data_IF_291724058095
#
_entry.id   IF_291724058095
#
_cell.length_a   1.000
_cell.length_b   1.000
_cell.length_c   1.000
_cell.angle_alpha   90.00
_cell.angle_beta   90.00
_cell.angle_gamma   90.00
#
_symmetry.space_group_name_H-M   'P 1'
#
loop_
_entity.id
_entity.type
_entity.pdbx_description
1 polymer ?
#
# COMPACT_ATOMS: atom_id res chain seq x y z
N UNK A 1 -50.70 16.62 -15.23
CA UNK A 1 -49.11 16.02 -15.69
C UNK A 1 -48.14 16.94 -15.03
N UNK A 2 -47.81 16.73 -14.08
CA UNK A 2 -46.57 17.25 -13.32
C UNK A 2 -45.51 15.94 -13.86
N UNK A 3 -44.29 16.32 -14.65
CA UNK A 3 -43.36 15.74 -14.65
C UNK A 3 -41.98 16.09 -13.29
N UNK A 4 -41.79 15.15 -12.76
CA UNK A 4 -40.95 15.42 -11.88
C UNK A 4 -39.69 15.29 -12.48
N UNK A 5 -38.54 16.41 -11.89
CA UNK A 5 -37.66 16.68 -12.24
C UNK A 5 -36.34 15.66 -11.15
N UNK A 6 -36.07 14.87 -12.33
CA UNK A 6 -35.19 14.27 -11.70
C UNK A 6 -33.86 15.20 -10.90
N UNK A 7 -33.72 15.10 -8.92
CA UNK A 7 -32.73 15.95 -8.22
C UNK A 7 -31.47 15.77 -8.98
N UNK A 8 -30.34 16.16 -9.58
CA UNK A 8 -28.89 15.96 -10.23
C UNK A 8 -28.63 15.06 -8.57
N UNK A 9 -27.29 14.20 -8.58
CA UNK A 9 -26.98 13.24 -7.72
C UNK A 9 -26.25 14.45 -6.89
N UNK A 10 -26.30 14.38 -5.33
CA UNK A 10 -25.31 15.28 -4.28
C UNK A 10 -23.93 14.15 -4.75
N UNK A 11 -23.23 15.34 -5.31
CA UNK A 11 -21.85 14.74 -5.29
C UNK A 11 -21.18 14.19 -4.20
N UNK A 12 -20.56 13.68 -3.49
CA UNK A 12 -19.96 13.05 -2.31
C UNK A 12 -18.66 14.02 -2.22
N UNK A 13 -18.72 15.48 -1.35
CA UNK A 13 -17.58 16.14 -1.35
C UNK A 13 -16.13 16.00 -0.83
N UNK A 14 -16.58 15.04 -0.35
CA UNK A 14 -14.86 13.43 0.09
C UNK A 14 -14.38 13.16 -1.33
N UNK A 15 -15.45 12.42 -1.96
CA UNK A 15 -15.03 12.09 -3.31
C UNK A 15 -14.58 13.11 -3.95
N UNK A 16 -15.11 14.37 -4.01
CA UNK A 16 -14.54 15.48 -5.08
C UNK A 16 -12.96 15.55 -4.44
N UNK A 17 -12.71 15.82 -3.28
CA UNK A 17 -11.83 16.32 -2.77
C UNK A 17 -10.52 15.35 -2.63
N UNK A 18 -10.74 13.84 -2.70
CA UNK A 18 -9.81 12.81 -2.99
C UNK A 18 -9.72 13.16 -4.46
N UNK A 19 -10.42 13.34 -5.10
CA UNK A 19 -9.74 13.40 -6.95
C UNK A 19 -9.36 14.38 -7.21
N UNK A 20 -9.51 16.05 -6.36
CA UNK A 20 -9.15 16.98 -6.82
C UNK A 20 -7.77 16.56 -5.94
N UNK A 21 -6.94 15.90 -5.45
CA UNK A 21 -5.99 15.67 -4.57
C UNK A 21 -4.58 15.53 -5.85
N UNK A 22 -3.74 16.48 -5.68
CA UNK A 22 -2.55 16.22 -7.18
C UNK A 22 -2.16 14.99 -6.24
N UNK A 23 -1.25 14.13 -7.40
CA UNK A 23 -0.58 13.15 -7.68
C UNK A 23 0.64 13.38 -7.09
N UNK A 24 1.00 13.28 -5.64
CA UNK A 24 2.26 13.45 -5.00
C UNK A 24 3.52 13.17 -5.94
N UNK A 25 3.06 11.84 -6.96
CA UNK A 25 4.16 11.14 -7.55
C UNK A 25 3.88 11.75 -9.09
N UNK A 26 3.85 13.13 -9.71
CA UNK A 26 3.76 12.97 -11.05
C UNK A 26 4.68 12.60 -11.83
N UNK A 27 5.08 12.05 -13.17
CA UNK A 27 5.93 10.78 -13.83
C UNK A 27 6.59 9.83 -13.38
N UNK A 28 6.05 9.51 -11.77
CA UNK A 28 6.50 8.03 -11.24
C UNK A 28 6.32 6.95 -12.31
N UNK A 29 7.57 6.37 -12.69
CA UNK A 29 7.31 5.58 -13.70
C UNK A 29 8.05 3.88 -13.02
N UNK A 30 7.52 4.17 -11.82
CA UNK A 30 7.80 2.47 -10.96
C UNK A 30 9.06 2.17 -10.48
N UNK A 31 9.98 2.92 -11.16
CA UNK A 31 11.70 2.40 -10.60
C UNK A 31 12.02 3.19 -8.99
N UNK A 32 12.87 2.11 -8.79
CA UNK A 32 13.78 2.18 -7.46
C UNK A 32 14.23 3.79 -7.72
N UNK A 33 13.89 4.50 -6.07
CA UNK A 33 14.75 5.53 -6.15
C UNK A 33 16.66 5.04 -5.43
N UNK A 34 17.21 6.72 -6.32
CA UNK A 34 18.47 6.09 -5.98
C UNK A 34 18.79 5.96 -4.48
N UNK A 35 18.58 6.60 -3.52
CA UNK A 35 18.55 6.47 -2.04
C UNK A 35 17.98 4.59 -1.75
N UNK A 36 17.19 4.04 -2.27
CA UNK A 36 16.67 2.68 -1.52
C UNK A 36 17.46 2.14 -2.33
N UNK A 37 18.38 2.00 -3.78
CA UNK A 37 19.26 1.17 -4.34
C UNK A 37 20.68 1.57 -4.11
N UNK A 38 21.06 2.17 -3.27
CA UNK A 38 21.74 2.76 -2.46
C UNK A 38 21.86 2.07 -1.01
N UNK A 39 20.94 2.00 -0.33
CA UNK A 39 20.78 1.19 1.26
C UNK A 39 20.79 -0.22 0.92
N UNK A 40 19.94 -0.76 -0.45
CA UNK A 40 19.96 -2.22 -0.28
C UNK A 40 21.35 -2.71 -0.91
N UNK A 41 22.19 -1.59 -1.78
CA UNK A 41 23.86 -2.56 -2.07
C UNK A 41 24.91 -2.32 -0.80
N UNK A 42 24.41 -1.52 0.31
CA UNK A 42 25.48 -1.56 1.12
C UNK A 42 25.86 -2.58 1.84
N UNK A 43 26.83 -2.74 1.50
CA UNK A 43 27.63 -4.56 2.65
C UNK A 43 27.47 -4.59 3.90
N UNK A 44 26.87 -3.66 4.32
CA UNK A 44 26.93 -3.55 6.26
C UNK A 44 25.81 -3.53 6.21
N UNK A 45 25.36 -4.77 7.37
CA UNK A 45 23.63 -5.20 6.95
C UNK A 45 23.20 -3.71 8.15
N UNK A 46 23.76 -3.33 9.11
CA UNK A 46 23.17 -2.05 10.06
C UNK A 46 22.75 -0.71 9.31
N UNK A 47 24.03 -0.72 8.48
CA UNK A 47 24.27 0.77 7.41
C UNK A 47 23.44 0.43 6.72
N UNK A 48 22.77 -0.56 5.91
CA UNK A 48 21.82 -1.39 5.08
C UNK A 48 20.32 -0.96 5.84
N UNK A 49 20.23 -1.66 6.40
CA UNK A 49 18.96 -1.62 7.58
C UNK A 49 18.63 0.04 7.44
N UNK A 50 19.28 0.77 8.13
CA UNK A 50 19.30 2.04 8.25
C UNK A 50 18.75 3.09 7.46
N UNK A 51 19.66 2.93 6.33
CA UNK A 51 19.58 3.59 4.87
C UNK A 51 18.20 3.29 4.18
N UNK A 52 17.79 2.00 4.34
CA UNK A 52 16.66 1.99 4.17
C UNK A 52 15.23 2.17 4.81
N UNK A 53 15.28 2.27 6.24
CA UNK A 53 14.43 2.95 6.68
C UNK A 53 14.12 4.26 6.34
N UNK A 54 15.80 5.07 6.41
CA UNK A 54 15.50 6.58 6.03
C UNK A 54 14.93 6.53 4.23
N UNK A 55 15.15 5.81 3.39
CA UNK A 55 14.55 6.05 2.06
C UNK A 55 13.16 5.79 2.10
N UNK A 56 12.69 5.21 2.93
CA UNK A 56 11.46 4.72 3.66
C UNK A 56 10.72 6.12 4.06
N UNK A 57 11.03 6.45 4.94
CA UNK A 57 11.04 7.73 5.74
C UNK A 57 10.72 8.99 4.85
N UNK A 58 11.61 9.09 3.77
CA UNK A 58 11.30 10.10 2.80
C UNK A 58 10.91 10.23 1.57
N UNK A 59 11.06 8.77 1.29
CA UNK A 59 10.80 8.70 -0.25
C UNK A 59 9.30 7.82 -0.07
N UNK A 60 8.62 7.30 -1.67
CA UNK A 60 7.45 6.41 -1.81
C UNK A 60 7.68 5.09 -1.96
N UNK A 61 6.78 4.18 -1.45
CA UNK A 61 6.65 2.74 -1.93
C UNK A 61 5.66 2.71 -3.02
N UNK A 62 5.68 1.44 -3.23
CA UNK A 62 4.35 0.61 -4.07
C UNK A 62 3.92 -0.50 -3.37
N UNK A 63 2.32 0.42 -3.28
CA UNK A 63 1.58 -0.94 -2.82
C UNK A 63 0.68 -1.32 -4.24
N UNK A 64 0.58 -3.00 -4.04
CA UNK A 64 -0.50 -3.37 -4.92
C UNK A 64 -1.65 -2.96 -5.13
N UNK A 65 -2.45 -2.96 -6.04
CA UNK A 65 -3.69 -2.81 -6.30
C UNK A 65 -4.69 -3.72 -6.92
N UNK A 66 -4.94 -4.39 -6.50
CA UNK A 66 -6.27 -5.98 -6.82
C UNK A 66 -7.23 -5.02 -7.59
N UNK A 67 -7.87 -5.76 -8.90
CA UNK A 67 -8.58 -5.70 -9.87
C UNK A 67 -9.98 -6.31 -8.71
N UNK A 68 -10.45 -5.32 -8.06
CA UNK A 68 -11.81 -5.27 -7.58
C UNK A 68 -13.11 -5.98 -8.84
N UNK A 69 -13.41 -7.18 -8.44
CA UNK A 69 -14.48 -8.25 -8.80
C UNK A 69 -15.46 -7.11 -8.97
N UNK A 70 -15.78 -6.23 -10.09
CA UNK A 70 -16.98 -5.44 -9.61
C UNK A 70 -18.32 -6.86 -9.54
N UNK A 71 -18.98 -6.57 -8.91
CA UNK A 71 -20.35 -7.45 -8.91
C UNK A 71 -21.28 -7.19 -10.20
N UNK A 72 -21.51 -8.52 -10.93
CA UNK A 72 -21.54 -8.36 -12.12
C UNK A 72 -22.78 -7.34 -12.32
N UNK A 73 -22.82 -7.28 -14.07
CA UNK A 73 -24.03 -6.35 -14.29
C UNK A 73 -25.41 -7.17 -14.41
N UNK A 74 -26.45 -6.86 -13.39
CA UNK A 74 -27.95 -7.35 -13.69
C UNK A 74 -28.27 -7.93 -15.01
N UNK A 75 -28.96 -9.12 -15.44
CA UNK A 75 -29.87 -9.75 -16.37
C UNK A 75 -30.28 -8.27 -17.05
N UNK A 76 -30.59 -7.55 -16.72
CA UNK A 76 -31.15 -6.10 -17.22
C UNK A 76 -30.52 -5.06 -17.38
N UNK A 77 -29.46 -4.69 -17.15
CA UNK A 77 -27.95 -3.51 -17.45
C UNK A 77 -28.35 -3.07 -16.60
N UNK A 78 -28.96 -2.93 -15.26
CA UNK A 78 -28.12 -2.33 -13.86
C UNK A 78 -27.37 -2.74 -13.62
N UNK A 79 -26.26 -1.42 -12.71
CA UNK A 79 -25.28 -2.11 -11.53
C UNK A 79 -26.06 -2.83 -10.55
N UNK A 80 -25.23 -3.93 -10.01
CA UNK A 80 -26.09 -4.01 -8.34
C UNK A 80 -25.56 -2.90 -7.78
N UNK A 81 -26.64 -2.17 -6.87
CA UNK A 81 -26.46 -1.78 -6.36
C UNK A 81 -26.22 -2.42 -4.65
N UNK A 82 -25.45 -2.05 -4.13
CA UNK A 82 -24.87 -2.76 -2.61
C UNK A 82 -25.56 -1.99 -1.91
N UNK A 83 -26.98 -2.52 -1.26
CA UNK A 83 -27.87 -2.43 -0.46
C UNK A 83 -27.69 -2.36 0.90
N UNK A 84 -26.49 -2.92 0.83
CA UNK A 84 -25.31 -2.47 2.31
C UNK A 84 -24.30 -1.73 2.04
N UNK A 85 -24.60 -0.46 3.27
CA UNK A 85 -23.25 0.37 3.64
C UNK A 85 -22.12 -0.66 4.06
N UNK A 86 -21.04 -1.25 3.24
CA UNK A 86 -20.39 -1.69 3.34
C UNK A 86 -19.51 -0.98 5.01
N UNK A 87 -19.09 -1.90 5.78
CA UNK A 87 -18.70 -1.76 6.75
C UNK A 87 -17.10 -1.51 6.53
N UNK A 88 -16.72 0.12 6.68
CA UNK A 88 -15.46 0.45 5.90
C UNK A 88 -14.00 0.00 6.81
N UNK A 89 -14.43 -0.61 8.28
CA UNK A 89 -13.40 -1.19 8.91
C UNK A 89 -13.41 -2.55 8.67
N UNK A 90 -14.75 -3.43 8.18
CA UNK A 90 -14.24 -4.89 8.20
C UNK A 90 -13.77 -5.22 6.33
N UNK A 91 -13.95 -4.33 5.28
CA UNK A 91 -13.82 -4.36 3.86
C UNK A 91 -12.30 -4.33 4.33
N UNK A 92 -11.40 -2.95 5.13
CA UNK A 92 -10.47 -2.06 5.03
C UNK A 92 -9.49 -3.66 5.56
N UNK A 93 -10.11 -4.49 6.66
CA UNK A 93 -9.35 -5.63 7.27
C UNK A 93 -9.18 -6.73 6.02
N UNK A 94 -10.16 -7.30 5.67
CA UNK A 94 -10.73 -7.68 4.53
C UNK A 94 -9.28 -7.42 2.98
N UNK A 95 -9.26 -6.54 2.88
CA UNK A 95 -8.38 -6.05 2.06
C UNK A 95 -6.73 -6.09 2.25
N UNK A 96 -6.74 -5.78 3.32
CA UNK A 96 -5.24 -5.52 4.24
C UNK A 96 -4.78 -7.47 4.37
N UNK A 97 -5.73 -8.24 4.73
CA UNK A 97 -5.84 -9.64 4.89
C UNK A 97 -5.81 -10.41 3.63
N UNK A 98 -6.07 -9.91 2.54
CA UNK A 98 -5.74 -10.31 0.93
C UNK A 98 -4.27 -9.78 0.59
N UNK A 99 -4.08 -8.68 0.86
CA UNK A 99 -2.55 -8.22 0.46
C UNK A 99 -1.33 -8.18 1.54
N UNK A 100 -1.82 -9.17 3.25
CA UNK A 100 -0.69 -9.48 3.21
C UNK A 100 0.42 -11.05 3.57
N UNK A 101 1.59 -10.77 3.72
CA UNK A 101 2.53 -11.89 3.56
C UNK A 101 2.77 -12.42 4.67
N UNK A 102 3.11 -13.15 4.39
CA UNK A 102 3.61 -14.70 5.42
C UNK A 102 5.01 -14.28 5.84
N UNK A 103 5.97 -13.86 6.86
CA UNK A 103 6.84 -13.68 6.76
C UNK A 103 7.55 -15.01 7.69
N UNK A 104 8.60 -15.20 7.67
CA UNK A 104 9.65 -16.17 8.77
C UNK A 104 9.14 -16.19 9.87
N UNK A 105 9.07 -17.12 11.16
CA UNK A 105 8.29 -17.27 12.09
C UNK A 105 6.92 -16.71 12.12
N UNK A 106 5.95 -17.24 10.93
CA UNK A 106 4.54 -16.77 10.78
C UNK A 106 3.78 -16.14 10.65
N UNK A 107 4.38 -14.52 11.17
CA UNK A 107 4.12 -13.65 11.60
C UNK A 107 3.26 -13.13 9.89
N UNK A 108 2.30 -12.03 10.02
CA UNK A 108 1.51 -11.48 8.69
C UNK A 108 2.94 -9.71 8.49
N UNK A 109 2.93 -9.50 7.49
CA UNK A 109 3.67 -8.34 7.54
C UNK A 109 3.12 -7.84 5.96
N UNK A 110 2.49 -6.45 6.45
CA UNK A 110 2.20 -5.41 5.31
C UNK A 110 3.09 -5.57 3.99
N UNK A 111 3.41 -5.65 2.60
CA UNK A 111 4.28 -5.70 1.82
C UNK A 111 4.08 -4.43 0.97
N UNK A 112 5.15 -3.90 0.90
CA UNK A 112 5.31 -2.61 0.50
C UNK A 112 6.77 -3.33 -0.86
N UNK A 113 6.79 -2.36 -2.00
CA UNK A 113 7.71 -2.90 -2.94
C UNK A 113 8.68 -1.46 -3.68
N UNK A 114 10.11 -1.42 -3.09
CA UNK A 114 10.33 -0.25 -4.50
C UNK A 114 10.77 0.16 -5.56
N UNK A 115 10.42 -1.18 -6.74
CA UNK A 115 9.77 -0.30 -7.88
C UNK A 115 8.82 -1.66 -8.34
N UNK A 116 8.22 -1.20 -9.54
CA UNK A 116 7.24 -1.83 -10.23
C UNK A 116 7.48 -3.56 -10.58
N UNK A 117 8.44 -3.98 -10.94
CA UNK A 117 8.81 -4.65 -11.32
C UNK A 117 9.10 -6.11 -10.41
N UNK A 118 9.56 -5.46 -9.37
CA UNK A 118 8.96 -6.56 -7.42
C UNK A 118 8.16 -6.97 -7.73
N UNK A 119 7.05 -5.65 -7.67
CA UNK A 119 5.81 -5.67 -7.22
C UNK A 119 5.05 -6.82 -8.31
N UNK A 120 5.44 -6.27 -9.48
CA UNK A 120 4.75 -7.37 -10.60
C UNK A 120 5.20 -8.60 -10.40
N UNK A 121 5.98 -9.14 -10.27
CA UNK A 121 7.02 -10.23 -9.57
C UNK A 121 5.70 -11.10 -8.50
N UNK A 122 5.70 -10.42 -7.51
CA UNK A 122 5.27 -11.27 -5.93
C UNK A 122 3.47 -11.12 -6.51
N UNK A 123 3.05 -9.88 -7.18
CA UNK A 123 1.50 -9.97 -7.50
C UNK A 123 1.07 -9.31 -8.91
N UNK A 124 1.16 -10.88 -10.12
CA UNK A 124 1.28 -10.83 -11.34
C UNK A 124 -0.35 -10.34 -11.32
N UNK A 125 -1.03 -9.11 -12.24
CA UNK A 125 -1.77 -8.41 -12.44
C UNK A 125 -2.19 -7.22 -11.56
N UNK A 126 -1.91 -7.00 -10.56
CA UNK A 126 -1.96 -6.21 -9.39
C UNK A 126 -1.19 -4.77 -10.16
N UNK A 127 -1.74 -3.68 -9.83
CA UNK A 127 -1.47 -2.62 -10.43
C UNK A 127 -1.13 -1.58 -9.33
N UNK A 128 0.19 -1.17 -9.45
CA UNK A 128 1.28 -0.67 -8.73
C UNK A 128 0.72 0.95 -8.23
N UNK A 129 0.40 0.92 -7.16
CA UNK A 129 -0.01 2.52 -6.30
C UNK A 129 0.84 3.14 -5.48
N UNK A 130 1.82 4.68 -6.06
CA UNK A 130 2.89 5.00 -5.25
C UNK A 130 2.06 5.74 -4.02
N UNK A 131 2.99 5.27 -2.73
CA UNK A 131 2.49 6.18 -1.53
C UNK A 131 3.53 6.47 -0.61
N UNK A 132 3.35 7.39 0.03
CA UNK A 132 4.63 8.04 0.60
C UNK A 132 4.57 6.97 1.69
N UNK A 133 6.52 6.84 1.93
CA UNK A 133 6.27 5.47 2.83
C UNK A 133 6.13 5.52 4.41
N UNK A 134 6.06 7.08 5.02
CA UNK A 134 5.09 6.99 5.86
C UNK A 134 4.16 6.44 5.97
N UNK A 135 3.14 6.56 5.18
CA UNK A 135 1.51 6.81 5.04
C UNK A 135 1.44 4.98 5.39
N UNK A 136 2.54 4.54 4.16
CA UNK A 136 2.40 2.96 4.19
C UNK A 136 3.22 2.13 5.84
N UNK A 137 3.70 3.04 6.42
CA UNK A 137 3.96 2.34 7.76
C UNK A 137 3.02 3.11 8.89
N UNK A 138 2.43 3.95 8.71
CA UNK A 138 1.25 4.12 9.66
C UNK A 138 -0.09 2.89 9.49
N UNK A 139 -0.32 3.24 8.45
CA UNK A 139 -0.94 1.77 7.98
C UNK A 139 -0.89 0.05 8.44
N UNK A 140 0.67 0.18 8.30
CA UNK A 140 0.95 -1.22 8.85
C UNK A 140 1.36 -1.17 10.22
N UNK A 141 1.34 -0.12 10.87
CA UNK A 141 1.36 -0.24 12.27
C UNK A 141 -0.21 -0.31 12.98
N UNK A 142 -1.17 0.04 12.38
CA UNK A 142 -2.75 -0.43 12.20
C UNK A 142 -2.97 -2.05 11.91
N UNK A 143 -2.29 -2.78 11.59
CA UNK A 143 -2.95 -4.19 10.96
C UNK A 143 -1.81 -4.93 11.84
N UNK A 144 -0.51 -5.44 11.18
CA UNK A 144 0.60 -6.25 11.48
C UNK A 144 1.57 -5.60 12.61
N UNK A 145 2.00 -4.37 12.39
CA UNK A 145 3.19 -3.34 13.27
C UNK A 145 4.51 -4.15 12.32
N UNK A 146 4.49 -4.40 11.16
CA UNK A 146 5.34 -4.93 10.23
C UNK A 146 5.39 -4.97 9.09
N UNK A 147 6.79 -4.00 8.38
CA UNK A 147 6.59 -4.34 6.91
C UNK A 147 7.58 -5.36 5.84
N UNK A 148 6.56 -5.30 5.60
CA UNK A 148 7.86 -6.63 4.47
C UNK A 148 8.10 -5.94 3.00
N UNK A 149 9.43 -5.26 2.84
CA UNK A 149 9.86 -5.04 1.68
C UNK A 149 10.45 -5.96 1.01
N UNK A 150 9.65 -5.64 -0.44
CA UNK A 150 10.39 -6.39 -1.43
C UNK A 150 9.91 -8.30 -1.40
N UNK A 151 9.27 -8.27 -1.24
CA UNK A 151 8.48 -10.00 -1.23
C UNK A 151 8.79 -10.50 -2.27
N UNK A 152 10.02 -11.61 -2.48
CA UNK A 152 9.51 -12.28 -3.88
C UNK A 152 8.31 -13.27 -4.51
N UNK A 153 7.23 -13.30 -3.23
CA UNK A 153 6.38 -14.24 -3.45
C UNK A 153 5.44 -13.98 -1.77
N UNK A 154 4.27 -14.32 -2.00
CA UNK A 154 3.34 -14.11 -1.17
C UNK A 154 3.84 -14.81 0.20
N UNK A 155 4.12 -15.33 0.23
CA UNK A 155 5.67 -16.71 1.04
C UNK A 155 6.22 -15.48 2.13
N UNK A 156 6.02 -14.53 1.67
CA UNK A 156 7.23 -13.30 2.19
C UNK A 156 8.69 -13.36 2.09
N UNK A 157 8.81 -14.73 1.04
CA UNK A 157 10.38 -15.20 0.72
C UNK A 157 11.16 -13.80 0.15
N UNK A 158 12.68 -13.92 0.86
CA UNK A 158 13.28 -12.85 0.75
C UNK A 158 13.25 -11.54 0.63
N UNK A 159 12.06 -10.79 1.87
CA UNK A 159 11.58 -10.01 1.54
C UNK A 159 12.83 -9.51 3.21
N UNK A 160 13.02 -7.99 3.10
CA UNK A 160 13.55 -7.20 4.11
C UNK A 160 12.24 -6.96 5.16
N UNK A 161 11.84 -7.89 6.18
CA UNK A 161 11.24 -7.79 6.90
C UNK A 161 11.22 -6.12 8.14
N UNK A 162 10.69 -5.27 8.47
CA UNK A 162 11.07 -4.20 9.24
C UNK A 162 10.05 -4.30 10.30
N UNK A 163 10.86 -4.79 11.83
CA UNK A 163 9.71 -4.69 12.63
C UNK A 163 8.97 -3.35 13.22
N UNK A 164 8.38 -3.89 14.35
CA UNK A 164 7.55 -2.32 14.50
C UNK A 164 8.01 -0.94 15.31
N UNK A 165 9.52 -1.10 15.85
CA UNK A 165 9.96 -0.16 15.89
C UNK A 165 10.84 0.77 14.25
N UNK A 166 11.36 -0.34 13.61
CA UNK A 166 11.73 0.67 12.46
C UNK A 166 10.52 1.37 11.74
N UNK A 167 9.22 0.35 11.46
CA UNK A 167 8.06 0.99 10.85
C UNK A 167 7.25 2.03 11.71
N UNK A 168 8.06 2.52 13.12
CA UNK A 168 7.01 3.54 13.45
C UNK A 168 8.16 4.82 13.55
N UNK A 169 9.65 4.50 13.41
CA UNK A 169 10.73 5.33 12.81
C UNK A 169 9.64 6.66 11.68
N UNK A 170 9.65 5.14 10.81
CA UNK A 170 9.17 5.47 9.19
C UNK A 170 7.92 5.95 9.11
N UNK A 171 6.86 5.96 10.35
CA UNK A 171 5.97 6.86 9.83
C UNK A 171 6.04 7.98 10.61
N UNK A 172 6.65 8.11 11.52
CA UNK A 172 7.13 9.67 12.40
C UNK A 172 8.30 10.34 11.54
N UNK A 173 8.50 9.95 10.61
CA UNK A 173 9.82 10.10 9.90
C UNK A 173 11.22 10.47 11.06
N UNK A 174 10.96 9.51 12.14
CA UNK A 174 12.37 9.72 12.95
C UNK A 174 13.89 9.12 12.55
N UNK A 175 14.93 9.50 12.88
CA UNK A 175 15.92 8.45 12.50
C UNK A 175 15.82 7.09 13.69
N UNK A 176 16.02 6.36 13.40
CA UNK A 176 15.73 4.77 13.48
C UNK A 176 17.58 4.46 13.79
N UNK A 177 17.59 4.01 15.29
CA UNK A 177 18.79 2.78 15.65
C UNK A 177 18.88 1.87 15.11
N UNK A 178 19.85 1.19 14.34
CA UNK A 178 19.34 -0.03 14.19
C UNK A 178 20.59 -0.66 15.37
N UNK A 179 19.23 -2.10 15.72
CA UNK A 179 19.35 -3.14 16.78
C UNK A 179 20.97 -3.01 16.25
N UNK A 180 22.03 -3.02 17.21
CA UNK A 180 23.07 -3.78 17.23
C UNK A 180 23.44 -4.86 17.28
#
# INVERSE_FOLDING_TARGET
LQAGAARPGRVDAGKLERLLRPNPFPGDMGEMSPDMAAAQANPDPGASLKGIVAALAAGRVLVPALPHEHPGRTDDGGVADHESEPDPTADAAAEAATLSVRIPGGRFATPVFSCAERLSSCYPGARPIPVLGANAAARALTFSGVLALDPRDRSGKGCIALGRSAVAAVAAGDEWPAPG
#
